data_IF_688810853351
#
_entry.id   IF_688810853351
#
_cell.length_a   1.000
_cell.length_b   1.000
_cell.length_c   1.000
_cell.angle_alpha   90.00
_cell.angle_beta   90.00
_cell.angle_gamma   90.00
#
_symmetry.space_group_name_H-M   'P 1'
#
loop_
_entity.id
_entity.type
_entity.pdbx_description
1 polymer ?
#
# COMPACT_ATOMS: atom_id res chain seq x y z
N UNK A 1 -5.90 -22.43 6.24
CA UNK A 1 -6.60 -21.49 5.72
C UNK A 1 -5.75 -19.96 5.42
N UNK A 2 -4.91 -20.16 4.42
CA UNK A 2 -4.08 -18.71 4.53
C UNK A 2 -5.12 -17.64 3.10
N UNK A 3 -5.58 -17.24 4.21
CA UNK A 3 -6.45 -16.02 2.98
C UNK A 3 -5.91 -15.40 2.06
N UNK A 4 -6.03 -15.50 0.90
CA UNK A 4 -6.04 -15.19 -0.39
C UNK A 4 -6.57 -13.42 -0.40
N UNK A 5 -6.01 -12.70 0.25
CA UNK A 5 -6.21 -11.44 0.02
C UNK A 5 -6.16 -10.75 -1.21
N UNK A 6 -6.66 -10.98 -2.34
CA UNK A 6 -7.22 -10.56 -3.72
C UNK A 6 -6.15 -8.86 -3.20
N UNK A 7 -5.16 -9.16 -4.14
CA UNK A 7 -4.39 -7.72 -4.68
C UNK A 7 -5.68 -6.75 -5.63
N UNK A 8 -6.33 -6.00 -5.01
CA UNK A 8 -7.48 -5.70 -6.06
C UNK A 8 -7.29 -4.26 -7.25
N UNK A 9 -5.51 -4.07 -6.94
CA UNK A 9 -4.44 -2.96 -7.50
C UNK A 9 -2.91 -3.39 -7.15
N UNK A 10 -2.54 -4.19 -7.76
CA UNK A 10 -0.76 -4.55 -7.83
C UNK A 10 -0.31 -3.57 -9.01
N UNK A 11 0.76 -2.80 -8.50
CA UNK A 11 1.45 -1.71 -9.58
C UNK A 11 3.13 -2.01 -9.13
N UNK A 12 3.64 -1.94 -10.09
CA UNK A 12 5.08 -1.83 -10.00
C UNK A 12 5.44 -0.89 -9.40
N UNK A 13 6.40 -0.97 -8.33
CA UNK A 13 7.20 0.27 -7.22
C UNK A 13 8.68 -0.14 -7.59
N UNK A 14 9.26 0.39 -8.11
CA UNK A 14 10.87 0.37 -8.43
C UNK A 14 11.66 0.92 -6.56
N UNK A 15 10.53 1.22 -5.53
CA UNK A 15 11.83 1.54 -4.37
C UNK A 15 11.05 0.00 -3.88
N UNK A 16 10.82 -0.85 -3.95
CA UNK A 16 10.70 -2.17 -3.13
C UNK A 16 12.14 -2.62 -3.39
N UNK A 17 12.48 -3.92 -2.43
CA UNK A 17 13.55 -4.88 -2.49
C UNK A 17 14.88 -4.26 -3.22
N UNK A 18 15.25 -3.21 -1.96
CA UNK A 18 16.37 -2.27 -2.21
C UNK A 18 16.77 -1.84 -3.44
N UNK A 19 15.52 -1.24 -4.21
CA UNK A 19 15.86 -0.68 -5.67
C UNK A 19 15.58 -1.84 -6.59
N UNK A 20 15.49 -2.84 -6.39
CA UNK A 20 15.22 -4.08 -7.66
C UNK A 20 14.15 -3.80 -8.05
N UNK A 21 13.09 -3.18 -7.22
CA UNK A 21 11.45 -3.64 -7.72
C UNK A 21 10.50 -4.04 -7.61
N UNK A 22 9.27 -4.43 -7.46
CA UNK A 22 8.58 -5.39 -7.55
C UNK A 22 7.14 -4.49 -7.88
N UNK A 23 6.19 -6.08 -7.40
CA UNK A 23 4.89 -6.11 -7.59
C UNK A 23 4.28 -5.62 -6.41
N UNK A 24 3.54 -4.43 -5.89
CA UNK A 24 3.00 -3.63 -4.72
C UNK A 24 1.29 -3.75 -4.85
N UNK A 25 0.79 -4.65 -3.83
CA UNK A 25 -0.59 -4.76 -4.25
C UNK A 25 -1.24 -4.34 -2.38
N UNK A 26 -2.40 -2.93 -2.90
CA UNK A 26 -3.42 -3.07 -1.74
C UNK A 26 -3.73 -4.26 -0.80
N UNK A 27 -3.36 -4.19 0.15
CA UNK A 27 -3.92 -5.42 0.90
C UNK A 27 -5.70 -5.48 1.87
N UNK A 28 -6.04 -4.02 1.61
CA UNK A 28 -7.74 -3.78 2.40
C UNK A 28 -7.44 -2.20 1.64
N UNK A 29 -8.92 -2.36 1.03
CA UNK A 29 -10.07 -0.98 0.53
C UNK A 29 -10.94 -1.22 1.52
N UNK A 30 -11.33 0.53 1.80
CA UNK A 30 -13.04 0.40 2.28
C UNK A 30 -14.26 -0.26 2.03
N UNK A 31 -13.90 0.12 0.32
CA UNK A 31 -14.85 -0.28 -0.62
C UNK A 31 -16.47 0.96 -0.55
N UNK A 32 -16.33 2.20 0.25
CA UNK A 32 -16.93 2.96 0.48
C UNK A 32 -16.12 4.26 0.89
N UNK A 33 -16.97 5.51 1.07
CA UNK A 33 -16.58 7.06 1.43
C UNK A 33 -15.44 6.51 2.70
N UNK A 34 -14.52 7.19 2.90
CA UNK A 34 -14.14 6.94 3.99
C UNK A 34 -14.24 8.47 4.83
N UNK A 35 -14.29 7.85 6.43
CA UNK A 35 -14.11 8.91 6.90
C UNK A 35 -13.11 9.25 8.14
N UNK A 36 -12.54 10.45 8.13
CA UNK A 36 -11.64 10.33 8.90
C UNK A 36 -12.20 10.89 10.35
N UNK A 37 -10.98 10.52 11.50
CA UNK A 37 -11.35 11.03 12.96
C UNK A 37 -12.16 12.26 12.99
N UNK A 38 -11.31 13.13 12.40
CA UNK A 38 -12.06 14.50 12.59
C UNK A 38 -12.79 14.99 11.21
N UNK A 39 -13.35 14.25 10.83
CA UNK A 39 -15.01 14.25 10.05
C UNK A 39 -14.34 14.48 8.58
N UNK A 40 -13.28 14.72 8.29
CA UNK A 40 -13.14 14.97 6.76
C UNK A 40 -13.24 13.88 6.04
N UNK A 41 -13.47 13.72 4.66
CA UNK A 41 -13.74 12.72 3.78
C UNK A 41 -13.27 12.39 2.55
N UNK A 42 -12.72 11.26 2.00
CA UNK A 42 -12.38 10.78 1.04
C UNK A 42 -13.76 10.20 0.64
N UNK A 43 -14.11 10.53 -0.66
CA UNK A 43 -14.43 9.61 -1.48
C UNK A 43 -13.76 8.37 -1.69
N UNK A 44 -14.83 7.16 -1.76
CA UNK A 44 -14.61 5.73 -2.36
C UNK A 44 -12.97 5.63 -3.80
N UNK A 45 -13.44 6.91 -4.83
CA UNK A 45 -12.64 6.70 -5.70
C UNK A 45 -11.52 7.73 -5.31
N UNK A 46 -11.71 8.70 -4.69
CA UNK A 46 -10.26 9.09 -3.85
C UNK A 46 -9.00 8.07 -3.28
N UNK A 47 -10.06 7.42 -2.50
CA UNK A 47 -8.98 6.19 -1.77
C UNK A 47 -8.18 5.35 -2.74
N UNK A 48 -9.44 5.17 -4.12
CA UNK A 48 -8.35 4.16 -4.34
C UNK A 48 -7.71 4.63 -5.31
N UNK A 49 -7.65 5.59 -5.86
CA UNK A 49 -6.61 6.47 -6.70
C UNK A 49 -5.32 7.05 -5.98
N UNK A 50 -5.47 7.58 -4.37
CA UNK A 50 -4.22 7.02 -3.28
C UNK A 50 -3.77 5.84 -3.44
N UNK A 51 -4.43 4.68 -3.25
CA UNK A 51 -3.93 3.61 -3.33
C UNK A 51 -3.05 2.81 -4.33
N UNK A 52 -3.28 3.43 -5.57
CA UNK A 52 -2.59 3.45 -6.76
C UNK A 52 -1.28 4.21 -6.32
N UNK A 53 -1.25 5.53 -6.23
CA UNK A 53 -0.40 6.56 -6.33
C UNK A 53 0.74 5.53 -5.40
N UNK A 54 -0.24 5.17 -4.12
CA UNK A 54 1.39 4.40 -3.10
C UNK A 54 1.87 3.41 -3.60
N UNK A 55 0.71 2.61 -4.75
CA UNK A 55 1.08 1.18 -4.85
C UNK A 55 2.36 0.86 -6.15
N UNK A 56 2.27 2.35 -6.73
CA UNK A 56 3.10 2.80 -7.83
C UNK A 56 4.60 3.76 -7.38
N UNK A 57 4.56 3.75 -5.98
CA UNK A 57 5.96 4.23 -5.22
C UNK A 57 5.75 5.66 -5.24
N UNK A 58 4.25 6.25 -5.46
CA UNK A 58 4.12 7.67 -4.93
C UNK A 58 3.57 7.73 -3.37
N UNK A 59 5.38 7.77 -2.77
CA UNK A 59 4.89 7.47 -1.01
C UNK A 59 6.48 8.26 -0.90
N UNK A 60 6.45 8.42 0.62
CA UNK A 60 7.96 8.51 1.34
C UNK A 60 7.89 7.91 2.41
N UNK A 61 9.16 7.22 2.58
CA UNK A 61 9.13 6.46 3.88
C UNK A 61 9.44 7.18 5.17
N UNK A 62 9.13 6.65 6.30
CA UNK A 62 9.16 7.27 7.35
C UNK A 62 9.35 6.69 8.84
N UNK A 63 9.79 7.42 9.79
CA UNK A 63 9.97 6.54 10.87
C UNK A 63 9.05 6.15 11.55
N UNK A 64 9.48 5.58 12.66
CA UNK A 64 8.29 4.97 13.59
C UNK A 64 7.56 6.13 14.64
N UNK A 65 8.37 7.32 14.86
CA UNK A 65 8.27 8.40 15.31
C UNK A 65 7.36 8.98 14.63
N UNK A 66 7.60 8.91 13.28
CA UNK A 66 6.61 9.58 12.40
C UNK A 66 5.50 9.27 12.44
N UNK A 67 5.10 8.30 12.19
CA UNK A 67 3.99 7.16 12.11
C UNK A 67 3.06 6.76 13.35
N UNK A 68 1.89 6.76 12.92
CA UNK A 68 0.62 7.17 13.34
C UNK A 68 0.74 5.33 15.16
N UNK A 69 0.79 6.06 15.78
CA UNK A 69 0.45 4.79 16.85
C UNK A 69 -0.32 3.53 16.97
N UNK A 70 -1.57 3.69 16.00
CA UNK A 70 -2.36 2.99 15.60
C UNK A 70 -3.16 2.93 14.35
N UNK A 71 -2.80 1.90 13.84
CA UNK A 71 -4.13 1.83 12.48
C UNK A 71 -5.30 1.82 12.32
N UNK A 72 -5.62 1.78 11.34
CA UNK A 72 -7.24 1.13 10.81
C UNK A 72 -7.31 -0.30 11.80
N UNK A 73 -8.38 -0.33 11.81
CA UNK A 73 -8.97 -1.98 11.89
C UNK A 73 -7.83 -2.74 13.09
N UNK A 74 -7.42 -1.90 14.07
CA UNK A 74 -5.53 -2.45 14.99
C UNK A 74 -5.31 -3.52 14.91
N UNK A 75 -4.45 -2.85 12.96
CA UNK A 75 -3.25 -3.63 12.59
C UNK A 75 -2.04 -2.77 12.97
N UNK A 76 -1.25 -4.25 13.07
CA UNK A 76 0.40 -3.52 13.72
C UNK A 76 1.00 -3.89 12.46
N UNK A 77 1.81 -2.95 12.24
CA UNK A 77 3.14 -3.10 11.33
C UNK A 77 4.24 -4.25 12.28
N UNK A 78 4.49 -5.22 11.21
CA UNK A 78 5.48 -6.03 11.86
C UNK A 78 6.97 -4.90 11.88
N UNK A 79 7.94 -5.51 12.51
CA UNK A 79 9.48 -4.36 12.57
C UNK A 79 10.31 -4.67 12.10
N UNK A 80 9.53 -5.27 10.70
CA UNK A 80 10.16 -5.86 9.62
C UNK A 80 9.69 -4.61 8.41
N UNK A 81 7.95 -4.52 8.63
CA UNK A 81 7.26 -3.22 7.67
C UNK A 81 8.08 -2.11 7.54
N UNK A 82 8.44 -1.63 6.44
CA UNK A 82 8.56 -0.06 6.20
C UNK A 82 7.31 0.81 6.07
N UNK A 83 7.49 1.76 7.09
CA UNK A 83 6.30 2.87 7.03
C UNK A 83 6.72 3.32 6.05
N UNK A 84 5.30 4.27 5.56
CA UNK A 84 5.33 5.04 4.24
C UNK A 84 4.02 6.10 4.62
N UNK A 85 4.46 7.41 4.27
CA UNK A 85 3.38 8.06 4.19
C UNK A 85 2.73 8.87 2.48
N UNK A 86 1.98 9.25 2.29
CA UNK A 86 1.22 9.56 1.41
C UNK A 86 0.35 11.25 1.08
N UNK A 87 0.82 12.06 0.22
CA UNK A 87 0.09 13.37 0.57
C UNK A 87 -1.16 13.25 -0.60
N UNK A 88 -2.03 13.15 -0.05
CA UNK A 88 -3.56 13.32 -1.05
C UNK A 88 -3.42 14.34 -1.63
N UNK A 89 -4.50 14.66 -2.59
CA UNK A 89 -4.52 15.78 -3.87
C UNK A 89 -5.02 16.93 -2.62
N UNK A 90 -6.19 16.23 -1.87
CA UNK A 90 -6.83 17.66 -0.66
C UNK A 90 -5.82 17.90 0.68
N UNK A 91 -4.73 17.35 -0.08
CA UNK A 91 -3.73 17.76 1.31
C UNK A 91 -3.38 17.02 2.27
N UNK A 92 -4.53 16.25 2.61
CA UNK A 92 -4.37 15.05 4.25
C UNK A 92 -3.61 14.16 3.90
N UNK A 93 -2.86 13.88 4.90
CA UNK A 93 -2.03 12.78 5.15
C UNK A 93 -2.11 11.34 5.16
N UNK A 94 -1.52 10.61 4.66
CA UNK A 94 -2.39 9.18 4.55
C UNK A 94 -1.05 8.15 4.76
N UNK A 95 -1.80 7.17 5.63
CA UNK A 95 0.27 6.63 6.46
C UNK A 95 -0.50 4.77 5.96
N UNK A 96 0.74 4.53 5.86
CA UNK A 96 0.37 2.91 5.33
C UNK A 96 1.81 1.96 5.72
N UNK A 97 1.86 0.90 5.91
CA UNK A 97 3.23 0.22 5.86
C UNK A 97 2.76 -1.34 4.75
N UNK A 98 4.10 -1.22 4.35
CA UNK A 98 4.62 -2.12 2.95
C UNK A 98 5.19 -3.31 3.88
N UNK A 99 4.69 -4.79 3.40
CA UNK A 99 5.22 -6.01 3.83
C UNK A 99 6.05 -6.17 2.24
N UNK A 100 7.28 -6.62 2.42
CA UNK A 100 7.98 -6.82 1.24
C UNK A 100 8.42 -8.74 1.36
N UNK A 101 8.24 -9.24 0.51
CA UNK A 101 8.51 -10.67 0.43
C UNK A 101 9.71 -10.76 -0.94
N UNK A 102 11.09 -10.32 -0.38
CA UNK A 102 11.90 -10.04 -1.32
C UNK A 102 12.45 -11.36 -1.72
N UNK A 103 12.55 -11.99 -2.97
CA UNK A 103 13.61 -13.14 -3.68
C UNK A 103 14.66 -12.64 -3.98
N UNK A 104 15.80 -13.35 -3.56
CA UNK A 104 17.28 -13.32 -4.28
C UNK A 104 17.00 -13.48 -5.93
N UNK A 105 17.07 -12.75 -6.88
CA UNK A 105 17.04 -12.19 -8.20
C UNK A 105 17.21 -11.07 -8.72
N UNK A 106 17.41 -10.90 -10.37
CA UNK A 106 17.03 -9.77 -10.65
C UNK A 106 15.97 -9.60 -10.76
N UNK A 107 15.09 -8.30 -10.87
CA UNK A 107 13.90 -7.79 -10.92
C UNK A 107 13.55 -8.38 -12.47
N UNK A 108 12.26 -9.37 -11.95
CA UNK A 108 11.41 -9.81 -13.86
C UNK A 108 10.91 -8.21 -13.34
N UNK A 109 10.63 -7.05 -14.33
CA UNK A 109 9.28 -6.60 -14.63
C UNK A 109 8.29 -7.56 -15.05
N UNK A 110 7.70 -8.20 -14.88
CA UNK A 110 5.87 -8.60 -15.11
C UNK A 110 5.15 -7.89 -15.04
N UNK A 111 4.48 -8.09 -16.16
CA UNK A 111 3.02 -7.41 -15.97
C UNK A 111 2.41 -7.76 -14.34
N UNK A 112 2.04 -6.83 -13.25
CA UNK A 112 1.53 -7.34 -12.12
C UNK A 112 0.40 -7.72 -12.50
N UNK A 113 -0.30 -7.55 -13.15
CA UNK A 113 -1.98 -8.68 -13.22
C UNK A 113 -0.84 -9.97 -13.38
N UNK A 114 -0.34 -10.34 -14.45
CA UNK A 114 0.33 -11.75 -14.66
C UNK A 114 1.02 -12.32 -13.59
N UNK A 115 1.69 -12.02 -12.87
CA UNK A 115 2.34 -12.31 -11.66
C UNK A 115 1.31 -12.93 -10.58
N UNK A 116 0.16 -11.89 -10.58
CA UNK A 116 -0.82 -12.22 -9.19
C UNK A 116 -2.33 -12.54 -10.34
N UNK A 117 -2.44 -13.82 -10.31
CA UNK A 117 -3.32 -14.05 -11.14
C UNK A 117 -4.83 -13.69 -10.05
N UNK A 118 -5.46 -13.34 -10.83
CA UNK A 118 -6.84 -12.93 -10.36
C UNK A 118 -7.37 -14.52 -10.55
N UNK A 119 -8.15 -15.28 -9.71
CA UNK A 119 -8.46 -16.23 -9.69
C UNK A 119 -9.86 -16.42 -10.66
N UNK A 120 -9.83 -16.74 -11.29
CA UNK A 120 -10.63 -17.60 -12.22
C UNK A 120 -12.12 -17.94 -11.57
#
# INVERSE_FOLDING_TARGET
>A
LAALFTSALANWDSKLCNGAGGCLGTSWFPGTDFVCPDGLKLTNQQVAQNSVDMSSGLYDYVTADAFPKSCLRNVVPSPEAKLISHRAANGLMLYAFILENCQNGPPITPDCYTANPNPS
#
